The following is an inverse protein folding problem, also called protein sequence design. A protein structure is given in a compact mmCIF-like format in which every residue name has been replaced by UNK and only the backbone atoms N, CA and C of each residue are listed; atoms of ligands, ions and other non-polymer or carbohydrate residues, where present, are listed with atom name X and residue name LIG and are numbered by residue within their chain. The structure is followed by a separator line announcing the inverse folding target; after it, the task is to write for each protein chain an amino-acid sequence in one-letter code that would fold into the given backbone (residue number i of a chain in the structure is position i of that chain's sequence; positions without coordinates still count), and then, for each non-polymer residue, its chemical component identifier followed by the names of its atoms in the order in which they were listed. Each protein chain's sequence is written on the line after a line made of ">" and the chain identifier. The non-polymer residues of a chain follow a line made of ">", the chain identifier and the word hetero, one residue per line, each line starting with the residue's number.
data_IF_336871614893
#
_entry.id   IF_336871614893
#
_cell.length_a   1.000
_cell.length_b   1.000
_cell.length_c   1.000
_cell.angle_alpha   90.00
_cell.angle_beta   90.00
_cell.angle_gamma   90.00
#
_symmetry.space_group_name_H-M   'P 1'
#
loop_
_entity.id
_entity.type
_entity.pdbx_description
1 polymer ?
#
# COMPACT_ATOMS: atom_id res chain seq x y z
N UNK A 1 -5.28 4.12 7.48
CA UNK A 1 -6.17 5.43 7.61
C UNK A 1 -7.33 4.95 8.09
N UNK A 2 -8.51 5.88 9.06
CA UNK A 2 -9.56 5.88 10.03
C UNK A 2 -10.20 6.88 10.33
N UNK A 3 -11.80 6.54 10.06
CA UNK A 3 -12.75 7.98 10.62
C UNK A 3 -12.91 7.74 11.90
N UNK A 4 -12.47 8.74 12.57
CA UNK A 4 -13.22 9.17 14.25
C UNK A 4 -14.83 9.60 14.49
N UNK A 5 -15.69 9.00 15.53
CA UNK A 5 -17.38 9.34 15.28
C UNK A 5 -17.06 9.65 16.81
N UNK A 6 -17.02 10.96 17.54
CA UNK A 6 -17.69 10.75 18.72
C UNK A 6 -19.22 11.20 18.71
N UNK A 7 -19.60 10.02 19.80
CA UNK A 7 -20.92 9.59 20.10
C UNK A 7 -21.01 10.26 21.49
N UNK A 8 -21.01 11.42 22.03
CA UNK A 8 -21.08 12.48 22.92
C UNK A 8 -22.49 11.55 23.80
N UNK A 9 -23.85 11.54 23.59
CA UNK A 9 -24.62 10.87 24.66
C UNK A 9 -24.34 9.43 24.96
N UNK A 10 -23.95 8.57 24.21
CA UNK A 10 -23.22 8.00 24.93
C UNK A 10 -21.94 7.43 25.52
N UNK A 11 -21.62 8.68 25.30
CA UNK A 11 -20.03 8.55 25.89
C UNK A 11 -18.95 7.61 24.66
N UNK A 12 -19.04 7.57 23.55
CA UNK A 12 -18.67 6.30 22.56
C UNK A 12 -18.29 7.22 21.78
N UNK A 13 -16.82 6.52 21.44
CA UNK A 13 -15.30 6.55 20.11
C UNK A 13 -15.53 5.99 19.49
N UNK A 14 -16.17 5.80 18.25
CA UNK A 14 -16.15 4.53 16.98
C UNK A 14 -15.41 5.16 15.93
N UNK A 15 -14.00 4.15 15.72
CA UNK A 15 -13.06 4.18 14.98
C UNK A 15 -13.70 3.16 13.64
N UNK A 16 -13.89 3.61 12.24
CA UNK A 16 -14.08 2.91 11.25
C UNK A 16 -13.29 3.24 10.02
N UNK A 17 -13.58 2.00 9.00
CA UNK A 17 -13.06 2.81 7.59
C UNK A 17 -13.11 4.60 7.24
N UNK A 18 -12.28 4.68 6.47
CA UNK A 18 -12.17 6.63 6.29
C UNK A 18 -13.85 6.03 5.47
N UNK A 19 -14.53 7.92 5.75
CA UNK A 19 -15.68 7.94 5.47
C UNK A 19 -15.60 8.30 4.02
N UNK A 20 -16.53 7.96 3.35
CA UNK A 20 -16.86 8.24 1.89
C UNK A 20 -16.99 10.20 1.64
N UNK A 21 -17.26 10.56 2.50
CA UNK A 21 -18.00 11.68 2.35
C UNK A 21 -17.63 12.30 3.95
N UNK A 22 -17.68 13.59 4.05
CA UNK A 22 -17.40 14.94 5.08
C UNK A 22 -18.48 14.61 6.24
N UNK A 23 -18.79 13.96 7.30
CA UNK A 23 -19.81 14.06 8.29
C UNK A 23 -19.37 14.97 9.11
N UNK A 24 -20.53 15.59 9.85
CA UNK A 24 -20.09 16.76 10.73
C UNK A 24 -19.91 15.73 12.29
N UNK A 25 -19.02 15.99 13.20
CA UNK A 25 -18.80 15.04 13.71
C UNK A 25 -17.51 14.29 13.84
N UNK A 26 -17.42 13.84 12.94
CA UNK A 26 -16.29 13.05 12.28
C UNK A 26 -15.21 14.19 12.02
N UNK A 27 -14.06 12.61 12.61
CA UNK A 27 -12.43 13.38 11.95
C UNK A 27 -11.57 12.18 11.27
N UNK A 28 -10.94 12.49 10.00
CA UNK A 28 -10.06 11.62 9.39
C UNK A 28 -8.97 11.53 10.40
N UNK A 29 -8.05 10.08 10.56
CA UNK A 29 -6.83 10.10 11.24
C UNK A 29 -5.89 9.26 10.32
N UNK A 30 -4.86 9.86 10.34
CA UNK A 30 -4.24 9.00 9.62
C UNK A 30 -3.68 7.74 10.56
N UNK A 31 -2.58 6.60 10.16
CA UNK A 31 -2.71 5.08 10.77
C UNK A 31 -2.12 5.25 12.08
N UNK A 32 -1.25 6.25 12.02
CA UNK A 32 -0.60 6.28 13.21
C UNK A 32 -1.80 6.96 14.36
N UNK A 33 -2.37 7.83 14.37
CA UNK A 33 -3.13 9.09 14.97
C UNK A 33 -4.17 7.65 15.05
N UNK A 34 -4.97 7.06 14.34
CA UNK A 34 -5.88 6.04 14.92
C UNK A 34 -5.57 4.71 15.44
N UNK A 35 -4.30 4.37 15.79
CA UNK A 35 -3.86 2.98 16.78
C UNK A 35 -3.31 3.79 17.53
N UNK A 36 -3.02 5.12 17.93
CA UNK A 36 -2.39 5.76 19.10
C UNK A 36 -3.85 5.99 20.10
N UNK A 37 -5.04 6.26 19.50
CA UNK A 37 -5.65 7.42 20.13
C UNK A 37 -6.57 6.78 21.35
N UNK A 38 -6.40 7.83 22.33
CA UNK A 38 -7.07 7.30 23.36
C UNK A 38 -8.95 7.86 23.46
N UNK A 39 -9.91 7.62 23.98
CA UNK A 39 -11.08 7.76 24.13
C UNK A 39 -10.59 8.80 25.54
N UNK A 40 -11.68 9.36 26.42
CA UNK A 40 -11.75 9.93 27.03
C UNK A 40 -12.41 9.64 28.96
N UNK A 41 -11.83 9.13 30.33
CA UNK A 41 -11.99 8.27 30.82
C UNK A 41 -13.20 8.38 30.68
N UNK A 42 -13.85 6.60 31.09
CA UNK A 42 -15.21 6.58 31.25
C UNK A 42 -15.80 6.23 30.15
N UNK A 43 -15.10 6.42 28.67
CA UNK A 43 -15.38 6.17 27.50
C UNK A 43 -15.18 4.75 26.85
N UNK A 44 -16.46 4.67 26.12
CA UNK A 44 -15.76 3.05 25.26
C UNK A 44 -15.77 2.94 24.08
N UNK A 45 -14.69 2.75 23.73
CA UNK A 45 -13.64 2.68 22.24
C UNK A 45 -14.13 1.66 21.32
N UNK A 46 -15.34 1.63 20.43
CA UNK A 46 -15.04 0.84 19.83
C UNK A 46 -14.39 0.96 18.03
N UNK A 47 -13.83 -0.61 17.75
CA UNK A 47 -12.87 -0.13 16.48
C UNK A 47 -13.79 -1.06 15.52
N UNK A 48 -14.53 -0.54 14.33
CA UNK A 48 -14.88 -1.29 13.13
C UNK A 48 -13.63 -1.47 12.63
N UNK A 49 -13.15 -2.48 13.07
CA UNK A 49 -11.74 -2.85 12.11
C UNK A 49 -12.57 -3.70 10.79
N UNK A 50 -12.21 -3.15 9.74
CA UNK A 50 -12.24 -4.06 8.16
C UNK A 50 -11.09 -4.73 8.98
N UNK A 51 -10.61 -6.09 8.78
CA UNK A 51 -9.30 -6.42 9.13
C UNK A 51 -8.53 -6.08 8.10
N UNK A 52 -8.12 -5.35 8.11
CA UNK A 52 -6.58 -4.44 7.10
C UNK A 52 -5.98 -6.06 6.56
N UNK A 53 -6.54 -6.90 6.68
CA UNK A 53 -5.72 -8.18 6.35
C UNK A 53 -5.55 -8.10 4.96
N UNK A 54 -4.23 -7.89 3.80
CA UNK A 54 -4.42 -7.26 2.72
C UNK A 54 -4.59 -9.18 2.14
N UNK A 55 -5.85 -9.22 1.70
CA UNK A 55 -6.74 -10.67 1.16
C UNK A 55 -5.27 -12.05 1.34
N UNK A 56 -5.28 -13.19 2.12
CA UNK A 56 -4.69 -13.88 1.85
C UNK A 56 -4.47 -14.29 0.28
N UNK A 57 -2.56 -14.18 -0.59
CA UNK A 57 -2.71 -14.28 -1.79
C UNK A 57 -3.57 -15.81 -2.26
N UNK A 58 -4.05 -15.91 -2.87
CA UNK A 58 -4.48 -17.08 -3.13
C UNK A 58 -3.99 -18.05 -4.27
N UNK A 59 -4.60 -19.43 -3.49
CA UNK A 59 -3.83 -20.40 -4.48
C UNK A 59 -3.21 -19.83 -6.18
N UNK A 60 -4.59 -19.54 -6.59
CA UNK A 60 -4.48 -19.17 -8.24
C UNK A 60 -3.65 -17.71 -8.10
N UNK A 61 -3.43 -17.23 -7.12
CA UNK A 61 -2.33 -16.13 -7.39
C UNK A 61 -1.25 -16.37 -7.03
N UNK A 62 -1.10 -17.17 -6.63
CA UNK A 62 0.65 -18.05 -6.79
C UNK A 62 0.96 -18.75 -7.53
N UNK A 63 0.55 -19.17 -8.35
CA UNK A 63 0.29 -20.27 -9.25
C UNK A 63 0.79 -18.81 -10.45
N UNK A 64 0.32 -17.49 -10.43
CA UNK A 64 0.55 -16.84 -11.77
C UNK A 64 1.33 -16.31 -11.41
N UNK A 65 1.94 -15.88 -10.42
CA UNK A 65 2.77 -15.42 -10.17
C UNK A 65 4.31 -16.45 -10.53
N UNK A 66 3.84 -17.63 -10.16
CA UNK A 66 4.82 -18.64 -10.43
C UNK A 66 5.21 -18.97 -12.57
N UNK A 67 4.39 -18.50 -13.15
CA UNK A 67 3.83 -18.42 -14.28
C UNK A 67 4.81 -17.05 -15.05
N UNK A 68 4.16 -16.12 -14.25
CA UNK A 68 4.92 -15.22 -14.35
C UNK A 68 6.48 -14.76 -14.80
N UNK A 69 6.91 -15.34 -13.53
CA UNK A 69 8.44 -15.84 -13.06
C UNK A 69 9.30 -16.39 -14.15
N UNK A 70 8.60 -17.71 -14.88
CA UNK A 70 8.95 -18.72 -15.52
C UNK A 70 9.17 -17.93 -17.09
N UNK A 71 7.91 -16.73 -17.50
CA UNK A 71 8.25 -16.48 -18.60
C UNK A 71 9.09 -15.27 -18.59
N UNK A 72 8.99 -14.25 -17.20
CA UNK A 72 10.27 -13.62 -17.26
C UNK A 72 11.81 -13.75 -17.18
N UNK A 73 11.83 -15.36 -16.74
CA UNK A 73 13.24 -16.29 -16.49
C UNK A 73 13.17 -16.66 -17.98
N UNK A 74 12.16 -16.26 -19.03
CA UNK A 74 12.54 -16.97 -20.43
C UNK A 74 13.32 -16.06 -21.19
N UNK A 75 14.76 -17.37 -21.88
CA UNK A 75 15.79 -16.53 -22.67
C UNK A 75 15.27 -16.20 -23.94
N UNK A 76 15.49 -15.25 -23.64
CA UNK A 76 15.29 -14.13 -25.26
C UNK A 76 16.25 -14.44 -26.45
N UNK A 77 15.29 -15.25 -26.86
CA UNK A 77 16.29 -16.54 -28.23
C UNK A 77 16.15 -15.13 -29.31
N UNK A 78 17.27 -14.40 -29.06
CA UNK A 78 17.39 -13.37 -30.38
C UNK A 78 17.02 -14.34 -31.72
N UNK A 79 16.09 -13.83 -32.90
CA UNK A 79 16.67 -15.11 -34.06
C UNK A 79 17.84 -14.43 -34.74
N UNK A 80 18.62 -15.73 -34.73
CA UNK A 80 19.84 -15.53 -35.40
C UNK A 80 20.43 -14.01 -36.32
N UNK A 81 21.05 -12.79 -35.88
CA UNK A 81 21.68 -12.43 -36.44
C UNK A 81 21.99 -11.66 -37.82
N UNK A 82 21.00 -10.85 -38.20
CA UNK A 82 21.19 -10.70 -39.77
C UNK A 82 22.23 -9.01 -39.03
N UNK A 83 23.84 -9.77 -39.65
CA UNK A 83 24.99 -8.84 -39.72
C UNK A 83 24.53 -7.41 -39.79
N UNK A 84 23.90 -6.25 -39.15
CA UNK A 84 23.83 -4.78 -39.33
C UNK A 84 23.81 -4.21 -38.44
N UNK A 85 23.23 -4.38 -37.19
CA UNK A 85 23.00 -3.17 -36.67
C UNK A 85 23.46 -2.92 -34.92
N UNK A 86 23.45 -1.31 -35.23
CA UNK A 86 24.50 -0.42 -34.56
C UNK A 86 24.34 -0.95 -32.85
N UNK A 87 25.56 -1.59 -32.72
CA UNK A 87 25.92 -1.65 -30.93
C UNK A 87 25.25 -0.73 -30.09
N UNK A 88 24.29 -0.56 -29.32
CA UNK A 88 24.53 0.09 -28.41
C UNK A 88 25.10 -0.08 -27.31
N UNK A 89 26.33 0.84 -26.85
CA UNK A 89 27.58 0.94 -25.79
C UNK A 89 26.36 1.71 -24.21
N UNK A 90 26.50 0.96 -23.09
CA UNK A 90 26.10 0.89 -21.97
C UNK A 90 27.56 2.04 -21.78
N UNK A 91 27.04 3.34 -21.85
CA UNK A 91 28.19 4.54 -21.19
C UNK A 91 27.46 4.44 -19.29
N UNK A 92 28.06 4.21 -18.51
CA UNK A 92 27.89 4.48 -16.98
C UNK A 92 28.09 5.83 -16.72
N UNK A 93 27.44 6.35 -16.23
CA UNK A 93 27.35 7.48 -15.83
C UNK A 93 27.69 7.60 -14.67
N UNK A 94 28.66 8.05 -14.01
CA UNK A 94 29.46 8.01 -12.76
C UNK A 94 29.37 9.66 -12.05
N UNK A 95 27.96 9.94 -12.06
CA UNK A 95 27.68 11.34 -11.02
C UNK A 95 27.90 11.64 -9.86
N UNK A 96 29.40 11.31 -9.53
CA UNK A 96 30.10 12.23 -8.31
C UNK A 96 30.60 13.40 -8.69
N UNK A 97 30.07 14.23 -8.54
CA UNK A 97 30.68 15.40 -8.03
C UNK A 97 29.97 15.95 -6.96
N UNK A 98 30.85 16.26 -6.10
CA UNK A 98 30.70 16.80 -4.64
C UNK A 98 31.07 18.17 -4.58
N UNK A 99 29.75 19.24 -5.24
CA UNK A 99 30.32 20.96 -5.07
C UNK A 99 30.49 21.26 -4.17
N UNK A 100 31.40 22.39 -3.31
CA UNK A 100 31.90 22.80 -2.10
C UNK A 100 30.62 23.25 -1.34
#
# INVERSE_FOLDING_TARGET
>A
MATLTYVYADSVAVLGPLATYAEPHAYDLCSRHAERLSAPQGWSVVRLAPEFHEPEPTHDDLVALAEAVREAGRPITEPAADDGGPVLRLVRNDSTTVVP
#
